data_IF_765365470043
#
_entry.id   IF_765365470043
#
_cell.length_a   1.000
_cell.length_b   1.000
_cell.length_c   1.000
_cell.angle_alpha   90.00
_cell.angle_beta   90.00
_cell.angle_gamma   90.00
#
_symmetry.space_group_name_H-M   'P 1'
#
loop_
_entity.id
_entity.type
_entity.pdbx_description
1 polymer ?
#
# COMPACT_ATOMS: atom_id res chain seq x y z
N UNK A 1 59.73 -18.31 -1.04
CA UNK A 1 60.09 -17.02 -0.08
C UNK A 1 60.55 -15.92 -0.98
N UNK A 2 59.78 -15.23 -0.46
CA UNK A 2 60.23 -13.50 -0.53
C UNK A 2 61.03 -12.63 -1.84
N UNK A 3 60.47 -11.74 -1.83
CA UNK A 3 60.53 -10.47 -2.15
C UNK A 3 61.95 -9.63 -3.13
N UNK A 4 60.86 -8.76 -4.10
CA UNK A 4 61.62 -7.68 -4.60
C UNK A 4 62.81 -7.45 -5.89
N UNK A 5 62.34 -7.09 -7.00
CA UNK A 5 63.09 -5.92 -8.11
C UNK A 5 63.90 -6.16 -8.54
N UNK A 6 64.03 -5.90 -9.64
CA UNK A 6 64.39 -4.22 -10.16
C UNK A 6 63.73 -4.04 -11.94
N UNK A 7 63.62 -2.74 -12.37
CA UNK A 7 62.95 -2.16 -13.26
C UNK A 7 64.72 -2.28 -14.15
N UNK A 8 65.06 -1.78 -15.58
CA UNK A 8 65.00 -0.49 -16.34
C UNK A 8 64.60 -0.59 -17.40
N UNK A 9 63.94 0.84 -17.54
CA UNK A 9 64.16 1.23 -19.17
C UNK A 9 64.76 1.51 -20.36
N UNK A 10 64.63 1.17 -21.46
CA UNK A 10 64.58 2.49 -22.49
C UNK A 10 64.02 2.33 -23.65
N UNK A 11 63.66 3.02 -25.03
CA UNK A 11 64.32 3.81 -26.31
C UNK A 11 62.73 2.97 -27.38
N UNK A 12 62.39 4.55 -27.66
CA UNK A 12 61.59 4.92 -28.84
C UNK A 12 61.46 4.26 -30.31
N UNK A 13 60.41 4.85 -30.62
CA UNK A 13 60.38 5.56 -31.84
C UNK A 13 58.99 5.27 -32.87
N UNK A 14 58.84 5.97 -33.42
CA UNK A 14 57.84 6.68 -34.81
C UNK A 14 56.31 6.79 -34.39
N UNK A 15 55.65 7.82 -34.83
CA UNK A 15 55.47 8.70 -36.20
C UNK A 15 54.25 9.61 -36.13
N UNK A 16 54.66 10.49 -36.80
CA UNK A 16 53.39 11.80 -37.12
C UNK A 16 52.72 11.23 -38.44
N UNK A 17 52.06 11.66 -38.92
CA UNK A 17 51.25 13.40 -38.35
C UNK A 17 49.51 13.19 -38.42
N UNK A 18 48.53 13.96 -38.10
CA UNK A 18 47.26 14.77 -38.79
C UNK A 18 46.90 15.85 -38.21
N UNK A 19 46.94 16.73 -39.00
CA UNK A 19 45.51 18.05 -38.17
C UNK A 19 44.29 17.89 -38.97
N UNK A 20 43.26 17.22 -38.55
CA UNK A 20 41.99 17.45 -38.98
C UNK A 20 41.22 18.62 -37.80
N UNK A 21 41.50 19.92 -38.24
CA UNK A 21 40.83 21.17 -38.36
C UNK A 21 39.08 20.63 -38.24
N UNK A 22 38.39 20.56 -37.43
CA UNK A 22 36.81 20.49 -37.90
C UNK A 22 36.04 21.02 -36.85
N UNK A 23 35.68 22.41 -36.57
CA UNK A 23 34.10 22.98 -36.41
C UNK A 23 33.47 22.97 -35.67
N UNK A 24 33.57 23.84 -34.41
CA UNK A 24 32.93 24.09 -32.63
C UNK A 24 31.43 23.87 -33.13
N UNK A 25 30.79 22.72 -33.01
CA UNK A 25 29.16 22.72 -33.16
C UNK A 25 29.08 22.75 -31.45
N UNK A 26 28.23 23.58 -30.60
CA UNK A 26 27.98 23.15 -29.28
C UNK A 26 26.95 21.65 -29.06
N UNK A 27 27.43 21.02 -29.27
CA UNK A 27 26.34 19.70 -29.03
C UNK A 27 25.44 19.77 -27.77
N UNK A 28 24.20 20.62 -27.92
CA UNK A 28 23.02 20.90 -27.42
C UNK A 28 23.27 19.26 -26.15
N UNK A 29 23.42 19.52 -24.53
CA UNK A 29 23.23 18.42 -23.91
C UNK A 29 21.92 18.14 -23.82
N UNK A 30 21.29 16.82 -24.12
CA UNK A 30 19.36 16.41 -24.19
C UNK A 30 18.98 17.33 -23.22
N UNK A 31 18.00 18.14 -23.16
CA UNK A 31 17.16 18.25 -22.06
C UNK A 31 17.20 17.69 -20.76
N UNK A 32 17.82 18.21 -19.73
CA UNK A 32 17.68 17.29 -18.24
C UNK A 32 15.67 16.76 -18.27
N UNK A 33 16.04 15.25 -18.21
CA UNK A 33 15.16 14.63 -18.12
C UNK A 33 14.55 15.18 -16.88
N UNK A 34 13.58 15.86 -16.80
CA UNK A 34 13.16 16.70 -15.19
C UNK A 34 11.90 15.35 -15.18
N UNK A 35 12.32 14.46 -14.62
CA UNK A 35 11.50 13.01 -14.25
C UNK A 35 10.21 13.61 -13.26
N UNK A 36 9.17 13.97 -14.41
CA UNK A 36 7.96 14.28 -13.32
C UNK A 36 7.88 13.29 -12.46
N UNK A 37 7.73 13.38 -11.06
CA UNK A 37 7.51 12.40 -9.65
C UNK A 37 6.09 11.60 -10.58
N UNK A 38 6.45 10.67 -10.75
CA UNK A 38 5.34 9.54 -10.78
C UNK A 38 4.67 9.46 -9.74
N UNK A 39 3.68 10.16 -9.78
CA UNK A 39 2.98 10.88 -8.55
C UNK A 39 2.44 9.18 -8.08
N UNK A 40 2.44 8.71 -6.92
CA UNK A 40 2.48 7.48 -6.14
C UNK A 40 0.34 7.52 -6.65
N UNK A 41 0.34 7.30 -7.87
CA UNK A 41 -1.17 6.86 -7.71
C UNK A 41 -1.83 5.84 -6.37
N UNK A 42 -0.79 5.48 -5.84
CA UNK A 42 -0.97 4.50 -4.51
C UNK A 42 -1.39 5.27 -3.15
N UNK A 43 -1.52 6.85 -3.53
CA UNK A 43 -1.84 7.69 -2.04
C UNK A 43 -2.87 8.55 -2.30
N UNK A 44 -3.71 8.72 -3.19
CA UNK A 44 -4.77 9.26 -3.95
C UNK A 44 -5.87 8.58 -2.54
N UNK A 45 -6.08 9.25 -1.58
CA UNK A 45 -7.25 8.70 -0.39
C UNK A 45 -8.73 10.12 -0.98
N UNK A 46 -10.12 9.63 -0.60
CA UNK A 46 -10.90 10.33 -0.78
C UNK A 46 -11.54 10.14 0.52
N UNK A 47 -11.67 11.32 1.03
CA UNK A 47 -12.10 11.79 2.36
C UNK A 47 -13.79 11.49 2.41
N UNK A 48 -14.36 11.22 3.55
CA UNK A 48 -15.68 11.52 3.81
C UNK A 48 -16.42 11.81 5.58
N UNK A 49 -16.74 12.48 5.02
CA UNK A 49 -17.55 13.58 6.58
C UNK A 49 -18.42 14.15 5.84
N UNK A 50 -20.07 13.69 6.27
CA UNK A 50 -21.41 14.45 5.89
C UNK A 50 -21.52 14.43 4.91
N UNK A 51 -20.83 13.92 3.63
CA UNK A 51 -21.20 13.31 2.25
C UNK A 51 -22.82 12.57 2.04
N UNK A 52 -23.66 13.81 1.07
CA UNK A 52 -24.73 13.05 0.63
C UNK A 52 -24.84 11.84 0.17
N UNK A 53 -24.17 11.30 -0.01
CA UNK A 53 -24.11 9.75 -0.99
C UNK A 53 -22.70 8.94 -0.86
N UNK A 54 -22.74 7.89 -1.04
CA UNK A 54 -21.41 7.02 -1.48
C UNK A 54 -21.04 7.25 -2.64
N UNK A 55 -19.78 7.46 -3.07
CA UNK A 55 -19.45 7.92 -4.61
C UNK A 55 -19.74 6.94 -5.75
N UNK A 56 -19.61 7.05 -7.03
CA UNK A 56 -19.37 6.28 -8.10
C UNK A 56 -18.55 5.31 -8.06
N UNK A 57 -18.34 4.24 -9.01
CA UNK A 57 -17.25 3.40 -8.87
C UNK A 57 -15.59 4.32 -9.73
N UNK A 58 -16.42 5.33 -10.74
CA UNK A 58 -15.27 6.53 -11.18
C UNK A 58 -14.12 6.83 -9.59
N UNK A 59 -14.74 6.82 -8.62
CA UNK A 59 -14.27 7.54 -7.60
C UNK A 59 -13.81 6.32 -6.79
N UNK A 60 -14.18 5.28 -6.54
CA UNK A 60 -13.41 4.19 -5.61
C UNK A 60 -13.39 3.63 -6.34
N UNK A 61 -13.12 3.61 -7.62
CA UNK A 61 -12.58 2.14 -8.38
C UNK A 61 -13.89 1.14 -7.86
N UNK A 62 -12.58 -0.29 -8.58
CA UNK A 62 -13.89 -1.26 -8.55
C UNK A 62 -13.77 -1.82 -7.03
N UNK A 63 -14.80 -2.42 -6.41
CA UNK A 63 -14.78 -3.47 -4.96
C UNK A 63 -13.64 -4.62 -4.63
N UNK A 64 -13.23 -4.17 -3.90
CA UNK A 64 -11.93 -5.26 -3.79
C UNK A 64 -12.67 -6.12 -2.96
N UNK A 65 -13.57 -6.47 -2.35
CA UNK A 65 -14.16 -7.52 -1.80
C UNK A 65 -15.84 -6.97 -1.67
N UNK A 66 -16.54 -8.26 -1.62
CA UNK A 66 -17.88 -8.54 -1.58
C UNK A 66 -18.09 -9.18 -0.35
N UNK A 67 -19.75 -8.25 0.21
CA UNK A 67 -20.34 -8.90 1.24
C UNK A 67 -21.04 -10.14 1.21
N UNK A 68 -21.49 -11.02 2.46
CA UNK A 68 -21.63 -12.05 2.46
C UNK A 68 -23.12 -12.75 1.61
N UNK A 69 -23.75 -11.08 0.97
CA UNK A 69 -24.38 -11.74 -0.66
C UNK A 69 -23.73 -11.91 -1.62
N UNK A 70 -22.24 -12.17 -1.49
CA UNK A 70 -21.92 -12.12 -2.73
C UNK A 70 -21.67 -11.38 -3.77
N UNK A 71 -22.60 -9.94 -3.20
CA UNK A 71 -23.01 -8.47 -4.27
C UNK A 71 -22.51 -7.50 -3.99
N UNK A 72 -22.77 -7.00 -2.58
CA UNK A 72 -22.90 -5.77 -1.77
C UNK A 72 -21.34 -5.36 -1.99
N UNK A 73 -21.14 -4.06 -2.56
CA UNK A 73 -19.55 -3.84 -2.52
C UNK A 73 -18.84 -3.51 -1.30
N UNK A 74 -17.71 -3.83 -1.07
CA UNK A 74 -16.52 -3.75 0.50
C UNK A 74 -15.58 -3.26 -0.22
N UNK A 75 -15.21 -2.01 0.44
CA UNK A 75 -13.73 -0.96 -0.07
C UNK A 75 -13.14 -0.85 1.38
N UNK A 76 -11.83 -0.55 1.07
CA UNK A 76 -10.78 -0.28 2.02
C UNK A 76 -10.98 0.99 2.33
N UNK A 77 -10.86 1.48 3.28
CA UNK A 77 -10.81 2.36 3.72
C UNK A 77 -9.64 2.63 5.23
N UNK A 78 -9.88 3.87 5.94
CA UNK A 78 -8.93 4.35 7.43
C UNK A 78 -9.73 5.06 8.01
N UNK A 79 -10.11 5.14 8.99
CA UNK A 79 -11.20 5.63 10.09
C UNK A 79 -10.09 6.79 11.10
N UNK A 80 -10.21 7.98 11.36
CA UNK A 80 -9.82 9.11 12.22
C UNK A 80 -10.46 8.45 13.40
N UNK A 81 -9.73 8.68 14.35
CA UNK A 81 -9.94 9.01 15.27
C UNK A 81 -9.85 10.32 16.36
N UNK A 82 -10.61 10.32 17.09
CA UNK A 82 -9.75 11.76 18.05
C UNK A 82 -8.75 11.61 18.74
N UNK A 83 -7.89 10.52 18.80
CA UNK A 83 -6.82 10.64 19.98
C UNK A 83 -5.81 10.00 18.98
N UNK A 84 -6.07 10.84 17.75
CA UNK A 84 -4.89 10.95 16.33
C UNK A 84 -4.68 9.43 15.95
N UNK A 85 -5.26 8.44 15.68
CA UNK A 85 -5.13 7.38 15.66
C UNK A 85 -5.85 7.29 14.07
N UNK A 86 -5.29 6.34 13.49
CA UNK A 86 -5.70 5.97 12.04
C UNK A 86 -6.00 4.49 12.17
N UNK A 87 -6.75 4.13 11.88
CA UNK A 87 -7.08 2.72 11.91
C UNK A 87 -7.65 2.14 10.54
N UNK A 88 -7.01 1.03 9.66
CA UNK A 88 -7.86 0.44 8.35
C UNK A 88 -8.98 -0.57 8.81
N UNK A 89 -10.35 -0.24 7.79
CA UNK A 89 -11.81 -0.67 8.34
C UNK A 89 -12.50 -0.84 6.80
N UNK A 90 -12.96 -1.58 7.15
CA UNK A 90 -14.48 -2.27 5.87
C UNK A 90 -14.99 -0.69 5.85
N UNK A 91 -15.52 -0.28 4.43
CA UNK A 91 -16.26 0.64 3.71
C UNK A 91 -17.29 -0.43 3.70
N UNK A 92 -18.81 -0.37 4.04
CA UNK A 92 -19.84 -0.82 2.95
C UNK A 92 -20.79 -0.09 2.78
N UNK A 93 -21.39 0.58 1.88
CA UNK A 93 -22.52 1.16 1.85
C UNK A 93 -23.79 1.00 2.12
N UNK A 94 -23.88 0.00 1.92
CA UNK A 94 -25.11 -0.67 2.39
C UNK A 94 -25.33 -1.14 4.17
N UNK A 95 -24.52 -0.25 4.74
CA UNK A 95 -24.50 -0.93 6.30
C UNK A 95 -24.96 0.38 6.99
N UNK A 96 -25.77 -0.01 7.79
CA UNK A 96 -26.25 1.11 8.90
C UNK A 96 -26.08 0.84 9.96
N UNK A 97 -25.82 1.66 11.29
CA UNK A 97 -25.81 3.09 11.05
C UNK A 97 -25.07 3.49 10.17
N UNK A 98 -23.55 3.18 10.09
CA UNK A 98 -22.79 3.91 9.32
C UNK A 98 -22.30 2.52 8.14
N UNK A 99 -21.42 3.77 7.14
CA UNK A 99 -20.94 2.37 5.99
C UNK A 99 -19.58 1.88 6.71
N UNK A 100 -18.94 2.56 8.07
CA UNK A 100 -17.60 2.32 8.05
C UNK A 100 -17.38 1.66 9.27
N UNK A 101 -16.78 0.47 9.24
CA UNK A 101 -16.51 -0.77 10.49
C UNK A 101 -15.02 -0.93 10.72
N UNK A 102 -14.96 -0.72 11.95
CA UNK A 102 -13.27 -0.35 12.48
C UNK A 102 -12.91 -1.76 13.46
N UNK A 103 -12.36 -2.85 13.06
CA UNK A 103 -11.95 -3.71 14.23
C UNK A 103 -11.27 -3.42 15.40
N UNK A 104 -11.35 -2.67 16.41
CA UNK A 104 -10.63 -2.02 17.52
C UNK A 104 -11.25 -2.59 19.29
N UNK A 105 -10.50 -2.41 19.96
CA UNK A 105 -10.59 -2.81 21.17
C UNK A 105 -11.43 -4.14 21.52
N UNK A 106 -11.33 -5.05 20.45
CA UNK A 106 -12.21 -6.62 20.62
C UNK A 106 -13.41 -6.42 19.91
N UNK A 107 -13.59 -4.84 19.53
CA UNK A 107 -15.52 -4.84 19.53
C UNK A 107 -15.38 -4.55 17.56
N UNK A 108 -16.34 -4.97 17.05
CA UNK A 108 -16.74 -4.00 15.80
C UNK A 108 -17.06 -2.49 15.76
N UNK A 109 -16.35 -1.80 15.52
CA UNK A 109 -17.06 -0.20 15.80
C UNK A 109 -17.41 0.43 14.97
N UNK A 110 -18.81 0.68 15.21
CA UNK A 110 -19.34 2.13 13.60
C UNK A 110 -19.18 2.86 13.85
N UNK A 111 -18.42 3.34 12.99
CA UNK A 111 -17.17 4.33 12.98
C UNK A 111 -18.15 5.68 12.09
N UNK A 112 -19.06 7.14 12.80
CA UNK A 112 -19.34 7.97 12.30
C UNK A 112 -18.30 9.25 12.17
N UNK A 113 -16.87 9.32 12.69
CA UNK A 113 -16.19 10.18 12.59
C UNK A 113 -15.56 10.39 11.24
N UNK A 114 -14.44 11.37 10.49
CA UNK A 114 -13.75 11.14 9.39
C UNK A 114 -12.96 9.55 9.13
N UNK A 115 -13.28 9.43 7.76
CA UNK A 115 -13.17 8.13 7.30
C UNK A 115 -12.15 8.84 5.71
N UNK A 116 -11.53 7.99 5.60
CA UNK A 116 -11.05 7.68 3.74
C UNK A 116 -11.46 6.41 3.10
N UNK A 117 -11.41 6.84 1.77
CA UNK A 117 -11.78 5.30 0.94
C UNK A 117 -10.03 5.37 0.02
N UNK A 118 -9.56 4.31 0.05
CA UNK A 118 -8.30 3.92 -0.54
C UNK A 118 -8.88 3.42 -1.85
N UNK A 119 -9.05 4.19 -3.45
CA UNK A 119 -9.49 3.10 -4.35
C UNK A 119 -8.56 1.93 -4.44
N UNK A 120 -9.18 0.75 -4.81
CA UNK A 120 -8.26 -0.22 -5.19
C UNK A 120 -7.80 -0.41 -6.81
N UNK A 121 -6.79 0.18 -7.00
CA UNK A 121 -6.53 -0.49 -8.65
C UNK A 121 -5.45 -1.62 -8.72
N UNK A 122 -5.96 -2.92 -9.00
CA UNK A 122 -5.53 -4.19 -9.53
C UNK A 122 -4.58 -3.93 -10.32
N UNK A 123 -4.04 -3.13 -10.92
CA UNK A 123 -2.59 -2.87 -11.65
C UNK A 123 -1.51 -2.66 -11.31
N UNK A 124 -1.80 -1.67 -10.03
CA UNK A 124 -1.00 -1.35 -9.13
C UNK A 124 -0.81 -2.47 -8.13
N UNK A 125 -1.66 -2.52 -7.36
CA UNK A 125 -1.83 -3.00 -5.91
C UNK A 125 -2.20 -4.74 -5.98
N UNK A 126 -2.07 -5.35 -5.31
CA UNK A 126 -2.03 -6.72 -5.26
C UNK A 126 -2.15 -7.22 -3.67
N UNK A 127 -3.41 -8.00 -3.47
CA UNK A 127 -3.51 -8.78 -2.26
C UNK A 127 -2.56 -10.39 -2.00
N UNK A 128 -1.73 -10.27 -1.21
CA UNK A 128 -0.68 -11.07 -0.77
C UNK A 128 -0.91 -11.85 0.43
N UNK A 129 -1.02 -13.23 0.06
CA UNK A 129 -0.95 -14.29 1.59
C UNK A 129 0.07 -13.82 1.99
N UNK A 130 -0.83 -13.92 3.55
CA UNK A 130 0.94 -13.73 4.83
C UNK A 130 0.18 -14.21 5.95
N UNK A 131 0.90 -14.62 7.10
CA UNK A 131 0.95 -15.24 8.58
C UNK A 131 0.90 -14.23 9.57
N UNK A 132 0.74 -14.01 10.68
CA UNK A 132 1.40 -13.54 11.74
C UNK A 132 1.75 -12.10 12.00
N UNK A 133 1.27 -11.87 11.48
CA UNK A 133 1.85 -9.92 11.01
C UNK A 133 2.57 -9.49 10.26
N UNK A 134 3.36 -10.73 9.15
CA UNK A 134 4.43 -10.55 8.96
C UNK A 134 4.24 -9.79 7.80
N UNK A 135 5.06 -8.95 7.04
CA UNK A 135 5.34 -8.59 5.60
C UNK A 135 5.93 -9.16 4.74
N UNK A 136 5.67 -9.89 3.55
CA UNK A 136 6.17 -10.64 2.51
C UNK A 136 6.92 -10.18 2.13
N UNK A 137 8.41 -10.90 2.48
CA UNK A 137 9.76 -10.36 1.39
C UNK A 137 9.93 -9.71 0.38
N UNK A 138 9.98 -8.69 -0.05
CA UNK A 138 9.99 -7.90 -1.30
C UNK A 138 8.99 -7.35 -1.98
N UNK A 139 8.12 -7.52 -0.81
CA UNK A 139 7.13 -6.58 -0.75
C UNK A 139 7.02 -5.18 -0.01
N UNK A 140 5.91 -4.04 -0.63
CA UNK A 140 5.67 -2.75 -0.04
C UNK A 140 4.01 -2.89 0.79
N UNK A 141 3.82 -2.90 2.00
CA UNK A 141 2.51 -3.26 1.95
C UNK A 141 1.90 -1.31 1.63
N UNK A 142 0.49 -1.52 2.26
CA UNK A 142 -0.13 -0.06 1.92
C UNK A 142 -0.68 0.20 3.57
N UNK A 143 -0.17 1.33 3.90
CA UNK A 143 -0.02 1.84 4.89
C UNK A 143 -1.63 2.63 5.22
N UNK A 144 -2.38 1.79 5.69
CA UNK A 144 -3.81 2.51 6.20
C UNK A 144 -4.08 3.41 7.38
N UNK A 145 -3.58 3.18 8.03
CA UNK A 145 -2.78 4.35 9.20
C UNK A 145 -1.66 4.24 9.90
N UNK A 146 -2.08 3.98 11.22
CA UNK A 146 -1.22 4.19 12.32
C UNK A 146 -2.01 4.18 13.78
N UNK A 147 -1.33 3.30 15.12
CA UNK A 147 -1.70 3.76 16.34
C UNK A 147 -1.75 5.03 16.64
N UNK A 148 -1.96 5.29 18.34
CA UNK A 148 -1.96 6.63 18.80
C UNK A 148 -0.35 7.07 18.81
N UNK A 149 1.09 6.38 19.07
CA UNK A 149 2.11 6.32 18.77
C UNK A 149 2.17 6.59 16.79
N UNK A 150 2.32 7.71 15.83
CA UNK A 150 2.31 8.08 14.47
C UNK A 150 3.37 6.68 13.78
N UNK A 151 4.66 6.77 14.85
CA UNK A 151 5.73 5.72 14.02
C UNK A 151 5.35 4.29 14.27
N UNK A 152 4.01 3.76 14.57
CA UNK A 152 3.53 2.55 15.20
C UNK A 152 2.67 2.03 13.72
N UNK A 153 2.69 2.26 12.42
CA UNK A 153 1.91 1.76 10.89
C UNK A 153 1.07 0.37 11.63
N UNK A 154 0.02 1.05 10.56
CA UNK A 154 -1.35 -0.29 10.51
C UNK A 154 -1.22 0.28 8.62
N UNK A 155 -1.37 -1.80 8.75
CA UNK A 155 -1.64 -2.06 7.30
C UNK A 155 -2.64 -2.47 6.63
N UNK A 156 -3.21 -2.20 5.53
CA UNK A 156 -4.53 -2.92 4.98
C UNK A 156 -4.66 -4.41 4.85
N UNK A 157 -5.49 -4.83 5.40
CA UNK A 157 -5.29 -6.96 5.29
C UNK A 157 -6.93 -7.53 5.25
N UNK A 158 -6.87 -8.23 4.43
CA UNK A 158 -8.23 -9.22 4.16
C UNK A 158 -8.54 -10.09 4.67
N UNK A 159 -9.23 -10.59 5.90
CA UNK A 159 -9.02 -11.88 6.44
C UNK A 159 -9.92 -12.70 5.10
N UNK A 160 -9.81 -13.92 5.05
CA UNK A 160 -10.74 -15.11 4.46
C UNK A 160 -11.35 -15.53 5.18
N UNK A 161 -12.63 -15.37 5.34
CA UNK A 161 -13.86 -16.09 6.35
C UNK A 161 -14.02 -17.35 5.54
N UNK A 162 -14.45 -18.61 5.61
CA UNK A 162 -15.37 -19.75 5.34
C UNK A 162 -16.57 -19.42 6.01
N UNK A 163 -17.70 -19.12 5.01
CA UNK A 163 -19.22 -19.21 5.03
C UNK A 163 -19.64 -20.64 4.40
N UNK A 164 -20.87 -20.75 4.73
CA UNK A 164 -21.50 -21.93 3.41
C UNK A 164 -21.59 -22.02 2.13
N UNK A 165 -21.57 -20.27 1.99
CA UNK A 165 -21.53 -19.78 -0.08
C UNK A 165 -20.47 -19.63 -0.46
N UNK A 166 -19.01 -20.15 0.86
CA UNK A 166 -17.21 -20.27 -0.61
C UNK A 166 -17.13 -18.67 1.15
N UNK A 167 -16.19 -18.50 0.36
CA UNK A 167 -14.61 -17.71 1.03
C UNK A 167 -15.42 -16.14 1.03
N UNK A 168 -15.78 -15.44 1.96
CA UNK A 168 -15.96 -14.16 1.90
C UNK A 168 -14.53 -13.60 2.78
N UNK A 169 -14.41 -12.35 1.78
CA UNK A 169 -13.20 -11.59 1.80
C UNK A 169 -13.55 -10.47 3.27
N UNK A 170 -12.72 -10.39 3.67
CA UNK A 170 -13.19 -8.90 5.11
C UNK A 170 -12.07 -8.17 4.94
N UNK A 171 -12.10 -6.60 4.87
CA UNK A 171 -11.20 -5.94 4.97
C UNK A 171 -10.58 -5.85 6.41
N UNK A 172 -9.74 -5.31 6.65
CA UNK A 172 -9.30 -5.31 8.01
C UNK A 172 -7.76 -4.30 8.40
N UNK A 173 -6.98 -5.04 9.49
CA UNK A 173 -5.95 -4.52 10.10
C UNK A 173 -4.87 -5.31 9.69
N UNK A 174 -3.45 -5.11 9.61
CA UNK A 174 -2.57 -6.13 9.91
C UNK A 174 -1.41 -4.93 10.42
N UNK A 175 -0.48 -5.99 11.36
CA UNK A 175 1.27 -5.16 11.75
C UNK A 175 1.31 -6.12 12.25
N UNK A 176 3.21 -6.26 12.62
CA UNK A 176 3.65 -6.77 13.47
C UNK A 176 3.95 -7.29 14.50
N UNK A 177 2.90 -6.24 15.37
CA UNK A 177 3.27 -6.36 16.66
C UNK A 177 1.51 -6.90 16.83
N UNK A 178 0.70 -6.85 15.94
CA UNK A 178 -0.93 -7.26 15.87
C UNK A 178 -0.83 -8.80 15.86
N UNK A 179 0.12 -9.63 14.94
CA UNK A 179 0.18 -10.59 15.44
C UNK A 179 -0.67 -11.72 14.25
N UNK A 180 -1.15 -10.83 13.04
CA UNK A 180 -2.24 -11.41 12.54
C UNK A 180 -3.24 -10.33 12.06
N UNK A 181 -4.49 -10.63 11.04
CA UNK A 181 -5.54 -9.58 10.31
C UNK A 181 -6.73 -9.92 11.31
N UNK A 182 -7.08 -8.33 12.09
CA UNK A 182 -8.13 -8.06 12.94
C UNK A 182 -9.22 -7.45 12.15
N UNK A 183 -10.12 -8.17 11.52
CA UNK A 183 -11.36 -7.47 11.55
C UNK A 183 -12.34 -7.61 11.99
N UNK A 184 -13.43 -6.52 11.46
CA UNK A 184 -14.69 -6.59 11.25
C UNK A 184 -16.04 -7.51 11.46
N UNK A 185 -16.72 -8.30 12.48
CA UNK A 185 -17.58 -9.67 11.87
C UNK A 185 -18.26 -9.93 12.87
N UNK A 186 -19.24 -9.77 12.49
CA UNK A 186 -20.84 -9.99 13.26
C UNK A 186 -20.49 -9.30 15.09
N UNK A 187 -20.59 -7.83 14.89
CA UNK A 187 -20.23 -7.39 15.90
C UNK A 187 -19.07 -7.18 17.14
N UNK A 188 -18.37 -8.07 16.57
CA UNK A 188 -16.95 -8.62 17.29
C UNK A 188 -15.35 -7.74 16.09
N UNK A 189 -14.55 -7.56 16.88
CA UNK A 189 -13.45 -7.74 16.16
C UNK A 189 -12.95 -9.20 16.25
N UNK A 190 -12.40 -10.04 15.51
CA UNK A 190 -12.35 -11.10 15.30
C UNK A 190 -10.10 -11.19 14.47
N UNK A 191 -9.73 -12.04 15.03
CA UNK A 191 -8.48 -12.40 14.71
C UNK A 191 -8.38 -13.11 14.05
N UNK A 192 -7.21 -13.72 12.37
CA UNK A 192 -6.70 -14.64 12.12
C UNK A 192 -5.09 -14.69 12.13
N UNK A 193 -4.25 -15.41 12.48
CA UNK A 193 -3.09 -15.61 12.90
C UNK A 193 -2.83 -15.82 11.15
N UNK A 194 -3.63 -16.79 10.43
CA UNK A 194 -3.27 -17.14 9.31
C UNK A 194 -4.74 -16.99 8.14
N UNK A 195 -4.70 -17.31 7.08
CA UNK A 195 -5.72 -17.00 6.18
C UNK A 195 -6.15 -15.95 6.23
N UNK A 196 -5.40 -15.04 5.13
CA UNK A 196 -5.69 -13.49 5.08
C UNK A 196 -4.65 -13.17 4.39
N UNK A 197 -4.64 -12.21 3.85
CA UNK A 197 -3.54 -11.61 2.43
C UNK A 197 -3.26 -9.84 3.09
N UNK A 198 -2.74 -9.20 3.09
CA UNK A 198 -1.98 -7.86 3.15
C UNK A 198 -1.93 -7.16 1.89
N UNK A 199 -2.18 -5.90 1.56
CA UNK A 199 -2.40 -5.28 0.89
C UNK A 199 -0.95 -4.55 0.53
#
# INVERSE_FOLDING_TARGET
>A
MDLFDPAPSSSTAHRQPHRIENSSDPESAPPAYSATPMESLGDTRVTFQGMPGFPTEFVTGPPPCRDLDGISPVFFGSAHFDDSSVHPCKIAPGLSPSPCRVPYGSKEHHHNGPYTLLPFNPETMELVPTSGGRIPTGRRPIVGGHERDKDVKLYHAVALVSGRSGIVRVPGKTAPHLSGCNFAWGGIERVFQHNYEIL
#
